data_IF_563819436442
#
_entry.id   IF_563819436442
#
_cell.length_a   1.000
_cell.length_b   1.000
_cell.length_c   1.000
_cell.angle_alpha   90.00
_cell.angle_beta   90.00
_cell.angle_gamma   90.00
#
_symmetry.space_group_name_H-M   'P 1'
#
loop_
_entity.id
_entity.type
_entity.pdbx_description
1 polymer ?
#
# COMPACT_ATOMS: atom_id res chain seq x y z
N UNK A 1 -14.43 -3.37 27.92
CA UNK A 1 -13.96 -2.34 27.93
C UNK A 1 -12.90 -2.48 27.12
N UNK A 2 -12.66 -2.22 25.63
CA UNK A 2 -11.35 -2.59 24.81
C UNK A 2 -10.22 -1.52 25.59
N UNK A 3 -8.75 -2.53 25.59
CA UNK A 3 -7.54 -1.64 26.00
C UNK A 3 -7.44 -0.30 24.83
N UNK A 4 -8.10 -0.22 23.81
CA UNK A 4 -7.62 0.54 22.96
C UNK A 4 -9.04 1.94 23.26
N UNK A 5 -9.89 1.96 24.39
CA UNK A 5 -10.76 2.77 24.68
C UNK A 5 -10.24 3.93 24.97
N UNK A 6 -10.40 5.19 24.72
CA UNK A 6 -9.87 6.35 24.92
C UNK A 6 -9.85 6.21 26.77
N UNK A 7 -10.85 6.17 27.11
CA UNK A 7 -10.79 5.94 28.36
C UNK A 7 -10.02 4.62 29.04
N UNK A 8 -9.59 4.04 28.46
CA UNK A 8 -8.63 3.24 28.80
C UNK A 8 -7.00 3.41 29.33
N UNK A 9 -6.23 2.99 30.00
CA UNK A 9 -5.11 4.28 30.85
C UNK A 9 -3.73 3.52 29.89
N UNK A 10 -3.21 4.22 28.88
CA UNK A 10 -1.82 3.79 28.09
C UNK A 10 -0.66 3.11 29.46
N UNK A 11 -0.57 2.04 28.59
CA UNK A 11 0.25 1.21 29.19
C UNK A 11 1.89 1.22 28.50
N UNK A 12 3.05 1.11 29.51
CA UNK A 12 4.00 1.29 28.64
C UNK A 12 5.12 0.49 29.36
N UNK A 13 6.08 -0.42 29.07
CA UNK A 13 6.37 -1.04 27.64
C UNK A 13 4.41 -1.48 27.12
N UNK A 14 3.99 -1.29 25.76
CA UNK A 14 3.28 -1.81 25.50
C UNK A 14 3.09 -3.39 25.44
N UNK A 15 1.73 -4.21 26.30
CA UNK A 15 2.20 -5.49 26.50
C UNK A 15 1.55 -6.34 25.22
N UNK A 16 1.08 -5.41 24.62
CA UNK A 16 0.73 -6.64 23.11
C UNK A 16 2.06 -6.14 21.51
N UNK A 17 3.33 -5.74 22.02
CA UNK A 17 4.71 -5.92 22.04
C UNK A 17 5.39 -6.60 22.29
N UNK A 18 5.45 -7.97 21.48
CA UNK A 18 6.12 -9.10 22.07
C UNK A 18 7.67 -9.22 21.03
N UNK A 19 8.66 -8.91 21.79
CA UNK A 19 9.78 -9.28 20.83
C UNK A 19 10.59 -10.53 21.23
N UNK A 20 10.81 -11.11 19.78
CA UNK A 20 10.72 -12.84 19.78
C UNK A 20 12.57 -12.66 19.26
N UNK A 21 12.83 -11.73 18.91
CA UNK A 21 14.42 -11.41 18.32
C UNK A 21 14.96 -10.07 18.97
N UNK A 22 16.12 -10.23 19.94
CA UNK A 22 16.64 -9.31 20.59
C UNK A 22 17.09 -8.17 19.05
N UNK A 23 17.59 -8.27 18.30
CA UNK A 23 17.68 -7.23 17.32
C UNK A 23 16.28 -6.49 17.39
N UNK A 24 15.21 -6.58 17.32
CA UNK A 24 14.13 -5.38 17.26
C UNK A 24 13.81 -5.19 18.48
N UNK A 25 14.67 -4.96 19.85
CA UNK A 25 14.46 -4.31 20.98
C UNK A 25 15.09 -2.70 20.47
N UNK A 26 15.95 -2.71 19.96
CA UNK A 26 16.50 -1.88 19.14
C UNK A 26 15.69 -0.64 18.19
N UNK A 27 14.36 -1.14 17.64
CA UNK A 27 13.53 -0.36 17.13
C UNK A 27 12.01 -0.30 17.91
N UNK A 28 11.87 -0.87 18.90
CA UNK A 28 11.03 -0.82 19.49
C UNK A 28 11.27 0.84 21.01
N UNK A 29 10.36 1.87 20.88
CA UNK A 29 10.76 2.88 21.94
C UNK A 29 9.48 2.22 23.45
N UNK A 30 10.23 1.95 24.18
CA UNK A 30 9.40 1.57 25.55
C UNK A 30 8.28 2.22 26.28
N UNK A 31 8.27 3.53 25.61
CA UNK A 31 7.86 4.43 26.64
C UNK A 31 6.43 4.65 24.80
N UNK A 32 6.68 3.78 24.07
CA UNK A 32 5.57 4.09 22.71
C UNK A 32 4.52 3.29 23.19
N UNK A 33 3.32 3.17 22.77
CA UNK A 33 2.32 2.81 23.00
C UNK A 33 1.21 2.49 21.20
N UNK A 34 0.79 1.44 20.97
CA UNK A 34 0.14 1.26 19.99
C UNK A 34 -1.68 1.96 20.66
N UNK A 35 -1.92 2.96 19.90
CA UNK A 35 -2.83 3.50 19.88
C UNK A 35 -3.45 3.64 18.71
N UNK A 36 -5.16 3.37 19.32
CA UNK A 36 -5.95 3.31 18.04
C UNK A 36 -6.67 4.33 17.59
N UNK A 37 -6.62 5.16 16.99
CA UNK A 37 -6.35 6.77 16.85
C UNK A 37 -7.76 6.84 15.89
N UNK A 38 -8.62 6.06 15.44
CA UNK A 38 -9.87 6.35 14.98
C UNK A 38 -10.66 4.73 14.40
N UNK A 39 -12.19 4.85 14.10
CA UNK A 39 -12.89 3.91 14.39
C UNK A 39 -13.82 4.15 13.38
N UNK A 40 -14.52 3.08 13.19
CA UNK A 40 -16.24 3.92 12.18
C UNK A 40 -15.93 3.15 10.50
N UNK A 41 -14.68 2.87 10.18
CA UNK A 41 -14.09 2.39 9.11
C UNK A 41 -14.74 0.94 8.49
N UNK A 42 -15.30 0.50 7.53
CA UNK A 42 -14.91 -0.54 6.92
C UNK A 42 -14.26 -1.76 7.08
N UNK A 43 -13.01 -0.88 5.78
CA UNK A 43 -11.61 -1.64 5.57
C UNK A 43 -11.06 -1.05 4.81
N UNK A 44 -10.22 -0.24 5.86
CA UNK A 44 -8.97 0.74 5.59
C UNK A 44 -7.67 -0.17 5.25
N UNK A 45 -6.99 0.84 4.31
CA UNK A 45 -5.99 0.28 3.24
C UNK A 45 -5.27 1.72 2.89
N UNK A 46 -3.50 1.66 2.77
CA UNK A 46 -3.05 2.38 2.23
C UNK A 46 -2.54 3.43 2.74
N UNK A 47 -2.08 3.20 4.27
CA UNK A 47 -1.51 4.71 4.95
C UNK A 47 -0.46 5.58 4.34
N UNK A 48 -0.29 6.68 4.22
CA UNK A 48 0.66 7.52 4.00
C UNK A 48 0.68 8.85 5.06
N UNK A 49 1.96 8.69 5.57
CA UNK A 49 1.76 10.16 6.49
C UNK A 49 2.63 11.13 5.90
N UNK A 50 2.06 11.87 5.94
CA UNK A 50 2.35 13.49 5.90
C UNK A 50 3.15 14.56 7.06
N UNK A 51 4.14 14.21 6.99
CA UNK A 51 4.95 14.49 8.29
C UNK A 51 4.96 16.08 8.35
N UNK A 52 5.46 16.66 7.24
CA UNK A 52 4.97 18.24 7.08
C UNK A 52 3.97 18.84 7.61
N UNK A 53 3.34 17.79 7.10
CA UNK A 53 1.64 18.69 7.48
C UNK A 53 1.29 17.99 8.53
N UNK A 54 1.46 17.30 9.77
CA UNK A 54 0.82 16.02 11.12
C UNK A 54 -0.01 15.51 10.04
N UNK A 55 -0.41 15.01 8.97
CA UNK A 55 -1.74 14.21 8.86
C UNK A 55 -1.49 12.51 8.22
N UNK A 56 -2.31 12.03 8.55
CA UNK A 56 -2.17 10.31 7.66
C UNK A 56 -3.59 10.41 6.67
N UNK A 57 -3.09 10.32 5.50
CA UNK A 57 -3.94 10.12 4.58
C UNK A 57 -4.28 8.04 4.34
N UNK A 58 -5.57 8.08 4.26
CA UNK A 58 -5.63 6.48 4.12
C UNK A 58 -6.76 6.42 3.45
N UNK A 59 -7.34 4.77 3.18
CA UNK A 59 -8.40 4.28 2.16
C UNK A 59 -9.64 3.69 2.99
N UNK A 60 -10.82 4.25 3.24
CA UNK A 60 -12.04 3.56 3.16
C UNK A 60 -11.98 2.36 1.62
N UNK A 61 -12.16 1.44 1.56
CA UNK A 61 -11.93 0.90 0.09
C UNK A 61 -13.52 0.61 0.24
N UNK A 62 -14.41 0.12 0.97
CA UNK A 62 -16.04 -0.31 0.48
C UNK A 62 -16.82 1.11 0.58
N UNK A 63 -16.32 1.65 1.30
CA UNK A 63 -16.99 3.32 1.69
C UNK A 63 -16.51 3.78 0.59
N UNK A 64 -15.65 4.01 -0.17
CA UNK A 64 -15.39 4.59 -1.61
C UNK A 64 -14.91 5.75 -1.25
N UNK A 65 -14.10 5.77 -0.58
CA UNK A 65 -13.85 6.66 0.26
C UNK A 65 -12.18 7.23 0.66
N UNK A 66 -11.26 8.01 -0.01
CA UNK A 66 -9.96 8.81 0.99
C UNK A 66 -10.15 9.47 1.65
N UNK A 67 -9.47 9.36 3.03
CA UNK A 67 -10.13 9.89 4.14
C UNK A 67 -8.37 10.32 5.04
N UNK A 68 -8.75 11.79 5.37
CA UNK A 68 -7.48 12.19 6.26
C UNK A 68 -7.46 12.56 8.05
N UNK A 69 -7.11 11.69 8.42
CA UNK A 69 -6.58 11.65 10.25
C UNK A 69 -5.71 13.12 9.92
N UNK A 70 -6.08 13.86 11.04
CA UNK A 70 -5.41 15.43 11.41
C UNK A 70 -4.50 15.02 12.78
N UNK A 71 -3.17 14.90 13.12
CA UNK A 71 -2.52 14.38 13.69
C UNK A 71 -2.69 15.50 15.55
N UNK A 72 -2.91 16.72 15.06
CA UNK A 72 -3.22 17.56 15.92
C UNK A 72 -4.15 17.58 16.48
N UNK A 73 -5.62 17.61 15.38
CA UNK A 73 -6.82 17.58 15.93
C UNK A 73 -7.42 16.39 16.71
N UNK A 74 -6.55 15.22 15.79
CA UNK A 74 -7.55 14.18 16.22
C UNK A 74 -8.63 13.80 15.51
N UNK A 75 -8.95 14.56 14.15
CA UNK A 75 -10.31 14.65 13.82
C UNK A 75 -10.09 13.46 12.59
N UNK A 76 -10.56 12.94 12.00
CA UNK A 76 -10.82 12.36 10.48
C UNK A 76 -12.15 13.01 9.74
N UNK A 77 -11.37 13.50 8.49
CA UNK A 77 -12.15 14.49 7.53
C UNK A 77 -12.22 13.33 6.20
N UNK A 78 -13.14 13.58 5.18
CA UNK A 78 -13.32 12.51 4.16
C UNK A 78 -12.32 14.23 3.01
N UNK A 79 -11.70 13.33 2.30
CA UNK A 79 -10.84 14.21 1.19
C UNK A 79 -11.20 13.71 0.15
N UNK A 80 -11.82 12.51 -0.46
CA UNK A 80 -12.27 12.66 -1.84
C UNK A 80 -13.14 11.11 -1.49
N UNK A 81 -14.38 11.24 -2.28
CA UNK A 81 -15.65 10.04 -2.13
C UNK A 81 -16.50 10.80 -3.43
N UNK A 82 -17.03 10.25 -4.66
CA UNK A 82 -16.45 9.03 -4.90
C UNK A 82 -14.81 9.08 -5.25
N UNK A 83 -14.14 7.65 -4.83
CA UNK A 83 -12.36 8.15 -4.79
C UNK A 83 -11.88 6.63 -6.08
N UNK A 84 -13.04 6.33 -6.37
CA UNK A 84 -12.54 4.96 -7.58
C UNK A 84 -11.84 3.54 -6.43
N UNK A 85 -12.55 3.15 -5.41
CA UNK A 85 -12.21 2.03 -4.47
C UNK A 85 -10.88 2.03 -4.24
N UNK A 86 -10.47 3.35 -3.38
CA UNK A 86 -9.00 3.39 -3.46
C UNK A 86 -8.31 2.69 -2.68
N UNK A 87 -7.16 1.89 -2.75
CA UNK A 87 -6.40 0.66 -1.82
C UNK A 87 -5.16 1.41 -1.31
N UNK A 88 -4.14 1.33 -1.75
CA UNK A 88 -2.64 1.38 -1.59
C UNK A 88 -2.26 2.86 -1.87
N UNK A 89 -1.38 3.85 -0.85
CA UNK A 89 -1.61 5.25 -1.48
C UNK A 89 0.19 5.81 -0.76
N UNK A 90 0.78 6.19 -1.61
CA UNK A 90 2.06 6.71 -1.46
C UNK A 90 1.90 8.25 -1.86
N UNK A 91 3.33 8.79 -1.49
CA UNK A 91 3.42 10.32 -1.82
C UNK A 91 4.87 10.25 -2.81
N UNK A 92 4.65 10.71 -4.23
CA UNK A 92 5.91 11.14 -5.02
C UNK A 92 6.90 12.00 -4.28
N UNK A 93 7.87 12.16 -4.96
CA UNK A 93 9.22 12.95 -4.64
C UNK A 93 8.58 14.60 -4.28
N UNK A 94 7.86 14.89 -5.27
CA UNK A 94 7.29 16.33 -4.75
C UNK A 94 5.89 16.52 -3.68
N UNK A 95 6.13 15.38 -3.61
CA UNK A 95 4.86 15.28 -2.10
C UNK A 95 3.15 15.11 -2.76
N UNK A 96 3.11 14.92 -3.67
CA UNK A 96 1.40 14.69 -4.38
C UNK A 96 1.73 13.17 -4.15
N UNK A 97 -0.30 13.02 -3.99
CA UNK A 97 -0.76 11.52 -3.48
C UNK A 97 -0.39 10.68 -4.89
N UNK A 98 0.14 9.64 -4.61
CA UNK A 98 -0.23 8.46 -5.87
C UNK A 98 -0.89 7.49 -5.01
N UNK A 99 -2.51 6.99 -5.99
CA UNK A 99 -3.35 6.41 -5.33
C UNK A 99 -3.03 5.05 -5.99
N UNK A 100 -3.41 3.81 -5.32
CA UNK A 100 -4.37 2.61 -6.21
C UNK A 100 -5.69 2.66 -6.54
N UNK A 101 -6.04 2.69 -7.36
CA UNK A 101 -7.53 3.01 -7.12
C UNK A 101 -8.60 1.36 -7.64
N UNK A 102 -9.16 0.49 -7.24
CA UNK A 102 -9.51 -1.02 -7.69
C UNK A 102 -10.68 -0.75 -8.70
N UNK A 103 -11.72 -0.05 -8.05
CA UNK A 103 -12.37 -0.04 -9.37
C UNK A 103 -12.41 0.56 -10.24
N UNK A 104 -12.23 1.88 -10.62
CA UNK A 104 -11.42 2.23 -11.60
C UNK A 104 -10.36 1.96 -12.27
N UNK A 105 -9.62 0.56 -11.60
CA UNK A 105 -8.88 -0.15 -12.45
C UNK A 105 -7.23 0.80 -12.81
N UNK A 106 -6.93 2.02 -12.46
CA UNK A 106 -6.50 2.87 -12.51
C UNK A 106 -5.33 3.41 -11.50
N UNK A 107 -3.83 3.98 -11.69
CA UNK A 107 -3.19 4.48 -10.85
C UNK A 107 -3.59 5.84 -10.56
N UNK A 108 -3.71 6.50 -10.10
CA UNK A 108 -3.63 8.03 -9.77
C UNK A 108 -2.93 9.06 -9.20
N UNK A 109 -2.95 9.96 -9.62
CA UNK A 109 -1.94 11.34 -9.13
C UNK A 109 -2.78 12.35 -8.75
N UNK A 110 -3.00 12.56 -7.01
CA UNK A 110 -3.52 14.00 -7.03
C UNK A 110 -2.65 15.62 -7.15
N UNK A 111 -2.75 16.16 -7.79
CA UNK A 111 -1.72 17.30 -7.85
C UNK A 111 -2.15 18.11 -6.92
N UNK A 112 -1.21 19.49 -6.63
CA UNK A 112 -0.79 20.24 -5.55
C UNK A 112 -2.44 20.94 -5.81
N UNK A 113 -3.12 21.18 -6.98
CA UNK A 113 -4.35 22.05 -6.86
C UNK A 113 -5.17 21.41 -6.86
N UNK A 114 -5.54 19.43 -6.58
CA UNK A 114 -6.68 18.89 -6.05
C UNK A 114 -6.64 18.34 -7.39
N UNK A 115 -6.39 18.47 -8.77
CA UNK A 115 -6.32 17.93 -9.69
C UNK A 115 -5.62 16.26 -9.53
N UNK A 116 -6.61 15.59 -10.59
CA UNK A 116 -6.86 14.15 -10.59
C UNK A 116 -6.06 13.95 -11.85
N UNK A 117 -4.97 13.48 -11.89
CA UNK A 117 -3.94 12.54 -13.17
C UNK A 117 -3.72 11.57 -13.34
N UNK A 118 -4.53 10.65 -14.07
CA UNK A 118 -4.82 9.13 -14.63
C UNK A 118 -3.27 8.68 -15.09
N UNK A 119 -2.25 8.30 -13.67
CA UNK A 119 -1.07 7.76 -14.43
C UNK A 119 -0.72 6.55 -15.43
N UNK A 120 -1.74 5.66 -14.91
CA UNK A 120 -1.99 4.10 -15.74
C UNK A 120 -3.22 3.86 -15.68
N UNK A 121 -3.70 3.09 -16.78
CA UNK A 121 -5.19 2.69 -16.58
C UNK A 121 -4.97 1.14 -17.95
N UNK A 122 -4.00 0.86 -18.44
CA UNK A 122 -3.73 -0.29 -19.67
C UNK A 122 -2.17 -0.50 -19.46
N UNK A 123 -1.98 -1.49 -19.63
CA UNK A 123 -0.67 -2.32 -20.23
C UNK A 123 -0.80 -3.03 -21.43
N UNK A 124 -0.24 -2.25 -22.25
CA UNK A 124 -0.55 -2.75 -23.78
C UNK A 124 -1.27 -2.72 -24.74
N UNK A 125 -2.19 -1.36 -24.11
CA UNK A 125 -3.86 -1.96 -24.63
C UNK A 125 -4.50 -2.47 -23.91
N UNK A 126 -4.82 -3.09 -22.99
CA UNK A 126 -5.21 -3.78 -22.20
C UNK A 126 -5.65 -3.02 -20.53
N UNK A 127 -6.56 -3.18 -20.33
CA UNK A 127 -7.07 -2.71 -18.97
C UNK A 127 -6.61 -3.45 -17.98
N UNK A 128 -5.90 -2.65 -16.92
CA UNK A 128 -5.42 -2.96 -15.57
C UNK A 128 -5.92 -3.91 -14.91
N UNK A 129 -5.84 -5.00 -14.12
CA UNK A 129 -6.90 -5.86 -13.20
C UNK A 129 -7.02 -5.16 -12.25
N UNK A 130 -6.53 -4.27 -11.66
CA UNK A 130 -6.90 -3.52 -10.13
C UNK A 130 -5.60 -3.17 -9.18
N UNK A 131 -5.03 -2.07 -9.82
CA UNK A 131 -3.75 -1.58 -8.95
C UNK A 131 -3.78 -2.10 -7.57
N UNK A 132 -3.18 -2.27 -6.31
CA UNK A 132 -3.49 -2.74 -5.21
C UNK A 132 -2.69 -1.78 -4.22
N UNK A 133 -1.01 -2.06 -3.87
CA UNK A 133 -0.25 -1.28 -3.47
C UNK A 133 1.02 -0.85 -4.47
N UNK A 134 1.40 0.52 -3.69
CA UNK A 134 2.34 1.47 -4.74
C UNK A 134 3.38 1.92 -3.73
N UNK A 135 4.63 2.25 -4.52
CA UNK A 135 5.87 2.72 -3.84
C UNK A 135 6.51 3.63 -4.84
N UNK A 136 6.94 4.36 -4.55
CA UNK A 136 7.94 5.91 -5.28
C UNK A 136 9.30 5.88 -5.30
N UNK A 137 10.37 5.02 -6.06
CA UNK A 137 12.02 5.03 -5.99
C UNK A 137 12.37 6.13 -6.36
N UNK A 138 13.83 6.65 -5.88
CA UNK A 138 14.34 7.88 -5.28
C UNK A 138 14.44 8.47 -7.27
N UNK A 139 14.69 7.78 -8.03
CA UNK A 139 14.66 8.13 -8.97
C UNK A 139 13.33 8.47 -9.71
N UNK A 140 12.51 8.55 -8.74
CA UNK A 140 10.99 9.13 -9.35
C UNK A 140 10.17 7.59 -10.50
N UNK A 141 10.69 6.60 -10.71
CA UNK A 141 9.38 5.58 -10.98
C UNK A 141 9.34 5.35 -10.18
N UNK A 142 7.71 4.72 -10.32
CA UNK A 142 6.72 4.23 -9.87
C UNK A 142 6.31 2.90 -9.66
N UNK A 143 6.38 1.93 -9.00
CA UNK A 143 6.29 0.70 -9.07
C UNK A 143 5.23 0.19 -8.04
N UNK A 144 3.81 -0.47 -8.91
CA UNK A 144 2.50 -0.86 -8.05
C UNK A 144 2.30 -2.62 -8.73
N UNK A 145 1.68 -2.95 -7.66
CA UNK A 145 0.87 -4.32 -7.85
C UNK A 145 -0.16 -4.00 -8.97
N UNK A 146 -0.37 -4.67 -9.16
CA UNK A 146 -2.04 -5.26 -9.76
C UNK A 146 -2.49 -6.95 -9.85
N UNK A 147 -3.29 -6.83 -8.65
CA UNK A 147 -3.83 -8.01 -8.15
C UNK A 147 -5.05 -9.03 -8.04
N UNK A 148 -5.88 -7.36 -8.99
CA UNK A 148 -7.56 -8.01 -9.08
C UNK A 148 -8.48 -7.71 -8.17
N UNK A 149 -7.87 -7.38 -6.60
CA UNK A 149 -8.60 -7.50 -5.49
C UNK A 149 -10.10 -7.09 -6.16
N UNK A 150 -10.07 -5.54 -6.51
CA UNK A 150 -11.61 -5.12 -6.79
C UNK A 150 -12.64 -5.76 -7.64
N UNK A 151 -11.90 -6.53 -8.59
CA UNK A 151 -12.70 -7.09 -9.46
C UNK A 151 -13.08 -8.51 -9.32
N UNK A 152 -12.62 -9.12 -7.85
CA UNK A 152 -13.07 -10.26 -7.44
C UNK A 152 -14.78 -10.36 -6.57
N UNK A 153 -15.15 -9.36 -6.62
CA UNK A 153 -16.79 -9.16 -5.74
C UNK A 153 -17.11 -7.64 -5.89
N UNK A 154 -17.81 -7.36 -5.59
CA UNK A 154 -19.14 -6.20 -5.29
C UNK A 154 -18.43 -5.38 -4.11
N UNK A 155 -17.59 -5.46 -3.37
CA UNK A 155 -17.21 -5.08 -2.09
C UNK A 155 -16.22 -4.22 -2.20
N UNK A 156 -14.72 -4.52 -3.12
CA UNK A 156 -14.11 -3.70 -2.92
C UNK A 156 -14.10 -2.80 -4.35
N UNK A 157 -15.13 -3.16 -5.20
CA UNK A 157 -15.31 -2.45 -6.43
C UNK A 157 -16.52 -3.08 -7.09
N UNK A 158 -16.18 -3.70 -8.26
CA UNK A 158 -17.83 -4.06 -9.44
C UNK A 158 -16.66 -5.71 -9.84
N UNK A 159 -17.46 -6.74 -10.05
CA UNK A 159 -17.26 -8.04 -10.12
C UNK A 159 -16.87 -7.71 -11.86
N UNK A 160 -15.63 -8.33 -11.88
CA UNK A 160 -15.40 -8.72 -13.84
C UNK A 160 -14.34 -9.67 -13.69
N UNK A 161 -13.80 -10.17 -14.89
CA UNK A 161 -12.85 -10.79 -15.28
C UNK A 161 -11.74 -10.39 -15.28
N UNK A 162 -10.81 -10.82 -14.74
CA UNK A 162 -9.27 -10.01 -14.90
C UNK A 162 -9.10 -10.46 -17.17
N UNK A 163 -8.23 -9.50 -17.26
CA UNK A 163 -7.86 -9.23 -18.61
C UNK A 163 -6.25 -9.49 -18.57
N UNK A 164 -5.81 -9.54 -17.65
CA UNK A 164 -4.12 -9.41 -17.76
C UNK A 164 -3.58 -10.38 -16.30
N UNK A 165 -2.94 -11.19 -16.59
CA UNK A 165 -2.56 -11.74 -15.30
C UNK A 165 -1.63 -10.74 -14.21
N UNK A 166 -1.79 -11.61 -12.64
CA UNK A 166 -1.70 -10.50 -12.31
C UNK A 166 0.11 -10.40 -11.80
N UNK A 167 0.54 -9.22 -11.62
CA UNK A 167 1.74 -8.86 -11.64
C UNK A 167 2.61 -7.12 -11.09
N UNK A 168 3.44 -7.10 -10.46
CA UNK A 168 4.41 -6.12 -10.51
C UNK A 168 4.85 -5.75 -11.70
N UNK A 169 4.03 -4.03 -11.84
CA UNK A 169 4.30 -3.27 -12.76
C UNK A 169 5.57 -2.23 -12.53
N UNK A 170 6.45 -1.33 -13.15
CA UNK A 170 7.26 -0.32 -13.10
C UNK A 170 6.80 0.70 -14.01
N UNK A 171 6.40 1.91 -13.28
CA UNK A 171 5.92 3.39 -14.72
C UNK A 171 6.72 4.73 -13.95
N UNK A 172 7.28 4.53 -15.38
CA UNK A 172 7.68 5.67 -15.76
C UNK A 172 6.84 7.21 -15.89
N UNK A 173 6.86 8.05 -14.82
CA UNK A 173 5.74 9.09 -14.94
C UNK A 173 6.08 10.09 -15.96
N UNK A 174 7.36 10.31 -16.24
CA UNK A 174 7.56 11.68 -17.29
C UNK A 174 7.31 10.93 -18.67
N UNK A 175 7.95 9.76 -18.78
CA UNK A 175 7.29 9.31 -20.32
C UNK A 175 6.32 8.52 -20.18
N UNK A 176 5.58 7.76 -19.16
CA UNK A 176 4.31 7.22 -19.47
C UNK A 176 4.34 5.82 -19.86
N UNK A 177 5.91 5.31 -19.95
CA UNK A 177 6.44 4.18 -19.89
C UNK A 177 5.94 2.84 -18.87
N UNK A 178 5.27 2.12 -19.22
CA UNK A 178 5.19 0.71 -18.48
C UNK A 178 6.14 0.02 -18.88
N UNK A 179 6.73 -1.03 -17.88
CA UNK A 179 6.78 -2.43 -17.95
C UNK A 179 6.74 -3.28 -16.86
N UNK A 180 6.44 -4.43 -17.18
CA UNK A 180 6.96 -5.70 -15.82
C UNK A 180 7.90 -5.61 -15.62
N UNK A 181 7.85 -5.61 -14.28
CA UNK A 181 8.83 -5.46 -13.15
C UNK A 181 8.65 -7.11 -12.30
N UNK A 182 8.11 -7.74 -12.07
CA UNK A 182 7.76 -8.99 -11.50
C UNK A 182 6.50 -9.79 -12.12
N UNK A 183 6.72 -10.79 -13.22
CA UNK A 183 5.92 -11.38 -13.94
C UNK A 183 5.10 -12.43 -13.45
N UNK A 184 5.92 -13.30 -12.57
CA UNK A 184 5.59 -14.77 -12.03
C UNK A 184 4.76 -14.77 -10.42
N UNK A 185 3.91 -14.27 -10.21
CA UNK A 185 3.23 -14.39 -9.06
C UNK A 185 1.83 -14.28 -9.21
N UNK A 186 1.55 -14.70 -7.93
CA UNK A 186 0.07 -15.39 -8.19
C UNK A 186 -0.83 -14.14 -7.65
N UNK A 187 -0.57 -13.04 -6.46
CA UNK A 187 -1.32 -12.39 -5.79
C UNK A 187 -0.53 -11.41 -5.50
N UNK A 188 0.56 -10.56 -6.32
CA UNK A 188 1.11 -9.61 -5.36
C UNK A 188 0.22 -8.77 -4.70
N UNK A 189 0.61 -8.06 -3.51
CA UNK A 189 0.14 -7.16 -2.63
C UNK A 189 1.29 -6.03 -2.29
N UNK A 190 1.68 -5.88 -1.02
CA UNK A 190 2.41 -5.00 -0.51
C UNK A 190 3.82 -4.77 -1.35
N UNK A 191 4.06 -4.08 -1.06
CA UNK A 191 5.67 -3.82 -2.04
C UNK A 191 5.85 -2.73 -0.98
N UNK A 192 7.82 -2.74 -1.20
CA UNK A 192 8.64 -1.89 -0.58
C UNK A 192 9.92 -2.36 -1.22
N UNK A 193 10.76 -0.81 -1.12
CA UNK A 193 12.33 -0.99 -1.53
C UNK A 193 13.07 -0.69 -0.29
N UNK A 194 14.08 -1.55 0.14
CA UNK A 194 15.21 -1.18 0.97
C UNK A 194 15.80 -0.51 0.84
N UNK A 195 16.18 0.69 2.20
CA UNK A 195 16.42 1.83 2.15
C UNK A 195 17.54 2.33 1.62
N UNK A 196 18.24 1.58 0.92
CA UNK A 196 19.17 1.95 -0.44
C UNK A 196 19.04 1.60 -1.65
N UNK A 197 17.68 0.82 -1.87
CA UNK A 197 16.67 0.12 -3.23
C UNK A 197 17.66 -0.49 -4.07
N UNK A 198 18.56 -1.33 -3.30
CA UNK A 198 19.20 -2.18 -4.47
C UNK A 198 18.25 -3.85 -4.21
N UNK A 199 17.34 -3.79 -2.91
CA UNK A 199 16.32 -4.71 -2.99
C UNK A 199 14.30 -4.22 -3.08
N UNK A 200 13.71 -5.03 -3.72
CA UNK A 200 12.23 -5.09 -3.88
C UNK A 200 11.90 -6.30 -2.73
N UNK A 201 10.89 -5.65 -2.00
CA UNK A 201 10.15 -6.53 -1.18
C UNK A 201 8.81 -6.98 -1.61
N UNK A 202 8.56 -7.87 -2.03
CA UNK A 202 7.06 -8.20 -2.76
C UNK A 202 6.31 -8.83 -1.46
N UNK A 203 5.08 -8.71 -1.44
CA UNK A 203 3.95 -9.65 -1.11
C UNK A 203 3.38 -10.48 -2.15
N UNK A 204 3.65 -11.59 -1.38
CA UNK A 204 2.49 -12.91 -2.37
C UNK A 204 1.29 -13.32 -1.36
N UNK A 205 -0.01 -12.84 -1.76
CA UNK A 205 -0.78 -13.79 -1.19
C UNK A 205 -2.05 -14.68 -1.57
N UNK A 206 -1.75 -15.20 -2.11
CA UNK A 206 -2.31 -17.08 -2.76
C UNK A 206 -2.84 -17.55 -1.91
N UNK A 207 -3.68 -18.47 -2.27
CA UNK A 207 -4.76 -19.42 -1.14
C UNK A 207 -3.71 -20.54 -0.70
N UNK A 208 -2.46 -20.51 -1.53
CA UNK A 208 -1.54 -21.70 -1.07
C UNK A 208 -0.39 -20.61 0.30
N UNK A 209 1.05 -21.04 -0.16
CA UNK A 209 2.20 -20.41 0.78
C UNK A 209 2.01 -18.66 0.58
N UNK A 210 1.91 -18.40 1.87
CA UNK A 210 1.96 -16.93 1.91
C UNK A 210 3.11 -16.66 1.85
N UNK A 211 3.91 -15.86 1.18
CA UNK A 211 5.14 -15.55 1.31
C UNK A 211 5.32 -13.76 1.27
N UNK A 212 6.71 -13.42 1.43
CA UNK A 212 7.82 -12.22 0.70
C UNK A 212 8.16 -12.77 0.00
N UNK A 213 8.66 -12.40 -1.13
CA UNK A 213 9.73 -12.23 -1.70
C UNK A 213 10.65 -11.36 -1.77
N UNK A 214 12.00 -11.10 -2.36
CA UNK A 214 13.30 -10.50 -1.87
C UNK A 214 13.22 -10.20 -3.46
N UNK A 215 13.87 -9.32 -4.57
CA UNK A 215 14.24 -9.10 -5.67
C UNK A 215 15.51 -8.16 -5.54
N UNK A 216 16.81 -8.82 -5.94
CA UNK A 216 18.04 -7.57 -6.65
C UNK A 216 17.45 -6.53 -6.94
N UNK A 217 18.03 -5.56 -7.16
CA UNK A 217 17.52 -4.31 -8.29
C UNK A 217 18.56 -4.35 -8.59
N UNK A 218 18.89 -4.75 -10.44
CA UNK A 218 19.94 -4.33 -11.19
C UNK A 218 19.73 -3.77 -12.08
N UNK A 219 20.50 -2.39 -12.64
CA UNK A 219 19.60 -1.91 -13.78
C UNK A 219 18.56 -1.54 -13.90
N UNK A 220 18.06 -1.30 -12.83
CA UNK A 220 16.50 -0.55 -12.44
C UNK A 220 15.54 -1.73 -12.81
N UNK A 221 15.84 -3.36 -13.14
CA UNK A 221 15.25 -4.01 -13.14
C UNK A 221 15.01 -5.04 -12.17
N UNK A 222 13.81 -5.74 -11.67
CA UNK A 222 14.19 -6.59 -10.34
C UNK A 222 14.24 -8.19 -10.96
N UNK A 223 15.37 -8.69 -10.40
CA UNK A 223 16.46 -9.74 -10.71
C UNK A 223 16.06 -10.92 -9.36
N UNK A 224 16.64 -12.13 -9.75
CA UNK A 224 17.01 -12.73 -8.15
C UNK A 224 15.88 -12.95 -7.27
N UNK A 225 14.60 -13.84 -7.68
CA UNK A 225 13.71 -13.66 -6.55
C UNK A 225 14.14 -14.95 -5.60
N UNK A 226 14.09 -14.58 -4.66
CA UNK A 226 13.57 -15.48 -3.89
C UNK A 226 12.69 -15.07 -2.47
N UNK A 227 12.10 -16.02 -2.01
CA UNK A 227 11.85 -16.01 -0.61
C UNK A 227 12.58 -15.21 0.70
N UNK A 228 11.77 -14.33 0.84
CA UNK A 228 12.30 -13.49 2.08
C UNK A 228 11.76 -14.01 3.24
N UNK A 229 10.28 -14.46 3.81
CA UNK A 229 9.88 -14.98 4.39
C UNK A 229 8.45 -15.94 4.15
N UNK A 230 8.33 -16.94 5.36
CA UNK A 230 7.09 -17.21 4.86
C UNK A 230 6.15 -17.47 6.02
N UNK A 231 4.71 -16.51 6.35
CA UNK A 231 4.14 -16.08 7.22
C UNK A 231 3.01 -17.07 7.10
N UNK A 232 3.20 -18.44 6.98
CA UNK A 232 2.36 -19.21 6.92
C UNK A 232 1.98 -19.92 8.26
N UNK A 233 1.01 -20.03 8.81
CA UNK A 233 -0.37 -19.74 8.27
C UNK A 233 -0.70 -18.65 8.36
N UNK A 234 -0.48 -17.60 8.78
CA UNK A 234 -0.83 -16.10 8.88
C UNK A 234 -0.37 -16.06 7.04
N UNK A 235 -0.62 -14.66 6.82
CA UNK A 235 -0.29 -13.57 6.02
C UNK A 235 0.24 -12.45 6.11
N UNK A 236 1.11 -11.73 5.30
CA UNK A 236 1.23 -10.51 5.57
C UNK A 236 0.44 -9.82 4.09
N UNK A 237 0.38 -8.53 4.36
CA UNK A 237 -0.49 -7.66 3.40
C UNK A 237 0.36 -6.81 2.60
N UNK A 238 -0.51 -5.50 3.78
CA UNK A 238 0.81 -4.19 2.77
C UNK A 238 1.80 -3.68 4.12
N UNK A 239 3.21 -3.37 3.32
CA UNK A 239 4.48 -3.78 3.62
C UNK A 239 5.33 -1.99 3.26
N UNK A 240 5.79 -1.67 5.01
CA UNK A 240 7.01 -0.50 4.45
C UNK A 240 8.42 -0.96 5.34
N UNK A 241 9.40 0.40 4.67
CA UNK A 241 10.61 0.09 5.52
C UNK A 241 11.17 1.38 5.78
#
# INVERSE_FOLDING_TARGET
MSRYDSASPIRTPDPDVIVLDPRFQHMVLGHAAIERIATGFRFTEGPAYYGDGRYLLFSDIPNNALLRWDEITGQVATLRTPAGYPDGNTRDRQGRLITCELGSRTLTRTEHDGTITVLASHFEGVQLTGPNDVVVKSDGTIWFSDNGAGIRGNYLGDKATPDLPYRVYKLDPVTGRMSIAVGDMARPNGLAFSPNEDRLYVVDTPAGPKVTYVYDIVDGKAVNGRIFFDATPGYTDGIRV
#
